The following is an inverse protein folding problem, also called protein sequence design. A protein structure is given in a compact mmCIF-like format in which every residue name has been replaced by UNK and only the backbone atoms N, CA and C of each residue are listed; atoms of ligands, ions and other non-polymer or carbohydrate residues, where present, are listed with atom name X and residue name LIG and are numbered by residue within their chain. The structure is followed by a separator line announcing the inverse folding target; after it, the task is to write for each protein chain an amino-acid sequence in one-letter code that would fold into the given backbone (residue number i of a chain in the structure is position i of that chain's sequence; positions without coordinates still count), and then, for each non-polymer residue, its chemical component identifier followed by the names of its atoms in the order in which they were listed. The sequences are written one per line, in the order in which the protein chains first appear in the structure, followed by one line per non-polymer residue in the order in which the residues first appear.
data_IF_490137079222
#
_entry.id   IF_490137079222
#
_cell.length_a   1.000
_cell.length_b   1.000
_cell.length_c   1.000
_cell.angle_alpha   90.00
_cell.angle_beta   90.00
_cell.angle_gamma   90.00
#
_symmetry.space_group_name_H-M   'P 1'
#
loop_
_entity.id
_entity.type
_entity.pdbx_description
1 polymer ?
#
# COMPACT_ATOMS: atom_id res chain seq x y z
N UNK A 1 2.12 -11.95 -32.14
CA UNK A 1 1.26 -10.59 -31.88
C UNK A 1 2.09 -9.76 -32.01
N UNK A 2 1.96 -8.73 -32.97
CA UNK A 2 2.68 -7.02 -33.23
C UNK A 2 1.81 -6.25 -32.41
N UNK A 3 2.51 -5.87 -30.97
CA UNK A 3 2.15 -4.69 -30.54
C UNK A 3 2.21 -3.54 -31.17
N UNK A 4 1.70 -3.35 -32.46
CA UNK A 4 1.75 -1.79 -32.88
C UNK A 4 0.98 -0.94 -31.93
N UNK A 5 1.55 -1.00 -31.02
CA UNK A 5 1.28 0.64 -30.38
C UNK A 5 0.38 1.67 -31.50
N UNK A 6 -0.69 2.00 -31.11
CA UNK A 6 -1.30 2.68 -32.28
C UNK A 6 -0.95 4.22 -32.29
N UNK A 7 0.29 4.41 -33.13
CA UNK A 7 1.36 6.03 -32.65
C UNK A 7 0.19 6.96 -33.06
N UNK A 8 -1.19 6.84 -33.88
CA UNK A 8 -2.06 7.91 -34.38
C UNK A 8 -2.76 8.76 -32.83
N UNK A 9 -3.27 6.93 -32.60
CA UNK A 9 -3.89 7.62 -30.75
C UNK A 9 -3.16 8.31 -30.00
N UNK A 10 -1.54 7.89 -29.45
CA UNK A 10 -0.90 8.59 -28.90
C UNK A 10 -0.12 9.84 -29.02
N UNK A 11 -0.23 10.41 -30.34
CA UNK A 11 -0.08 11.95 -30.99
C UNK A 11 -1.12 12.63 -30.47
N UNK A 12 -2.78 11.83 -30.80
CA UNK A 12 -3.61 12.64 -30.59
C UNK A 12 -3.71 13.16 -28.74
N UNK A 13 -3.43 12.33 -28.16
CA UNK A 13 -3.05 12.15 -26.86
C UNK A 13 -2.07 13.29 -26.14
N UNK A 14 -1.14 13.16 -26.81
CA UNK A 14 -0.04 13.73 -26.50
C UNK A 14 -0.63 15.58 -26.69
N UNK A 15 -1.16 15.57 -28.27
CA UNK A 15 -1.62 16.59 -28.64
C UNK A 15 -2.80 17.28 -27.38
N UNK A 16 -3.66 16.86 -26.99
CA UNK A 16 -4.58 17.07 -25.88
C UNK A 16 -4.07 17.26 -24.87
N UNK A 17 -3.02 16.73 -24.50
CA UNK A 17 -2.34 17.24 -22.91
C UNK A 17 -1.67 18.41 -23.26
N UNK A 18 -0.97 18.55 -24.62
CA UNK A 18 -0.01 19.77 -24.78
C UNK A 18 -0.59 20.94 -24.63
N UNK A 19 -2.18 20.80 -25.10
CA UNK A 19 -3.04 22.02 -25.68
C UNK A 19 -3.31 22.45 -23.99
N UNK A 20 -4.07 21.34 -23.41
CA UNK A 20 -4.73 21.81 -22.09
C UNK A 20 -3.51 21.93 -21.41
N UNK A 21 -2.13 22.03 -21.16
CA UNK A 21 -0.98 22.66 -20.55
C UNK A 21 -1.16 24.02 -21.29
N UNK A 22 -1.16 24.24 -22.67
CA UNK A 22 -0.52 26.03 -22.95
C UNK A 22 -2.26 26.38 -22.94
N UNK A 23 -3.48 25.96 -22.76
CA UNK A 23 -4.39 26.91 -22.33
C UNK A 23 -5.08 27.10 -21.31
N UNK A 24 -4.20 26.48 -19.86
CA UNK A 24 -4.17 26.49 -18.49
C UNK A 24 -2.92 26.97 -18.29
N UNK A 25 -1.31 26.98 -18.39
CA UNK A 25 -0.48 27.14 -17.83
C UNK A 25 0.01 28.58 -17.84
N UNK A 26 -0.90 29.45 -17.54
CA UNK A 26 -0.53 31.01 -17.35
C UNK A 26 -1.90 31.47 -16.41
N UNK A 27 -2.73 30.59 -16.12
CA UNK A 27 -4.20 30.77 -15.20
C UNK A 27 -4.25 29.86 -14.07
N UNK A 28 -3.67 28.52 -14.29
CA UNK A 28 -3.09 27.55 -13.47
C UNK A 28 -1.72 27.67 -12.46
N UNK A 29 -1.45 28.07 -11.38
CA UNK A 29 -1.07 27.91 -10.49
C UNK A 29 -0.18 26.54 -10.09
N UNK A 30 0.74 26.12 -11.08
CA UNK A 30 1.12 24.74 -10.62
C UNK A 30 1.51 24.52 -9.69
N UNK A 31 2.05 25.62 -8.99
CA UNK A 31 2.52 25.28 -7.57
C UNK A 31 1.34 25.09 -6.50
N UNK A 32 0.35 25.79 -6.73
CA UNK A 32 -1.38 25.56 -5.67
C UNK A 32 -1.66 24.37 -6.21
N UNK A 33 -1.65 23.54 -7.57
CA UNK A 33 -1.88 22.34 -7.56
C UNK A 33 -0.94 21.33 -7.20
N UNK A 34 0.23 21.81 -7.43
CA UNK A 34 0.86 20.60 -6.82
C UNK A 34 0.69 20.72 -5.06
N UNK A 35 0.36 21.28 -4.57
CA UNK A 35 -0.06 21.53 -3.09
C UNK A 35 -1.04 21.18 -2.85
N UNK A 36 -2.30 21.55 -3.87
CA UNK A 36 -3.32 20.59 -3.77
C UNK A 36 -3.39 19.00 -3.50
N UNK A 37 -2.74 18.54 -4.72
CA UNK A 37 -2.48 17.31 -5.05
C UNK A 37 -1.60 16.72 -3.80
N UNK A 38 -0.69 17.31 -3.34
CA UNK A 38 0.38 16.90 -1.91
C UNK A 38 -0.64 16.65 -0.88
N UNK A 39 -1.95 18.37 -0.95
CA UNK A 39 -2.62 17.79 0.63
C UNK A 39 -3.77 16.63 0.45
N UNK A 40 -4.37 16.28 -0.69
CA UNK A 40 -5.17 15.05 -1.03
C UNK A 40 -4.54 14.29 -0.72
N UNK A 41 -3.50 14.07 -1.12
CA UNK A 41 -2.54 12.87 -0.74
C UNK A 41 -2.28 12.18 0.49
N UNK A 42 -2.20 13.23 1.28
CA UNK A 42 -1.48 13.54 3.05
C UNK A 42 -3.52 12.80 3.36
N UNK A 43 -4.27 13.44 3.08
CA UNK A 43 -5.51 13.45 3.66
C UNK A 43 -6.40 11.88 3.22
N UNK A 44 -5.87 11.41 1.75
CA UNK A 44 -5.74 9.80 1.91
C UNK A 44 -4.98 8.84 2.47
N UNK A 45 -3.76 9.51 2.87
CA UNK A 45 -3.04 8.38 3.45
C UNK A 45 -3.67 8.23 5.18
N UNK A 46 -4.06 9.58 5.67
CA UNK A 46 -4.40 9.68 7.10
C UNK A 46 -5.56 8.70 6.98
N UNK A 47 -6.54 8.98 6.14
CA UNK A 47 -8.07 8.20 5.99
C UNK A 47 -7.84 6.46 6.38
N UNK A 48 -6.72 6.39 4.99
CA UNK A 48 -6.05 4.57 5.40
C UNK A 48 -5.98 4.11 6.64
N UNK A 49 -4.51 5.31 7.11
CA UNK A 49 -4.45 4.64 8.24
C UNK A 49 -5.82 4.36 9.51
N UNK A 50 -6.10 5.55 8.89
CA UNK A 50 -7.57 5.34 10.50
C UNK A 50 -8.65 3.43 10.42
N UNK A 51 -8.24 3.43 8.63
CA UNK A 51 -9.02 2.00 8.32
C UNK A 51 -8.28 0.69 8.81
N UNK A 52 -7.06 1.08 9.03
CA UNK A 52 -5.38 0.56 9.08
C UNK A 52 -5.50 -0.30 10.28
N UNK A 53 -5.93 1.03 11.26
CA UNK A 53 -5.57 0.65 12.98
C UNK A 53 -6.53 -0.71 12.81
N UNK A 54 -7.69 -0.90 12.30
CA UNK A 54 -8.97 -2.15 12.34
C UNK A 54 -7.41 -3.45 12.05
N UNK A 55 -6.37 -3.35 11.34
CA UNK A 55 -5.13 -4.49 11.42
C UNK A 55 -4.61 -4.55 12.41
N UNK A 56 -4.48 -3.65 13.28
CA UNK A 56 -3.72 -4.36 14.48
C UNK A 56 -4.13 -5.48 15.32
N UNK A 57 -3.93 -6.37 15.96
CA UNK A 57 -4.01 -7.87 16.46
C UNK A 57 -4.51 -8.74 15.07
N UNK A 58 -4.80 -8.31 14.72
CA UNK A 58 -5.63 -9.53 13.06
C UNK A 58 -4.23 -10.22 12.90
N UNK A 59 -4.65 -11.50 12.06
CA UNK A 59 -3.37 -12.31 11.65
C UNK A 59 -3.37 -11.76 10.26
N UNK A 60 -2.58 -11.70 9.21
CA UNK A 60 -2.39 -11.40 7.77
C UNK A 60 -1.41 -12.66 7.41
N UNK A 61 -1.53 -12.48 6.05
CA UNK A 61 -0.29 -13.64 5.25
C UNK A 61 0.04 -12.45 4.04
N UNK A 62 1.25 -12.66 3.83
CA UNK A 62 1.96 -12.12 2.62
C UNK A 62 2.28 -12.62 1.67
N UNK A 63 2.02 -14.30 1.22
CA UNK A 63 2.17 -15.24 0.61
C UNK A 63 3.78 -15.70 0.41
N UNK A 64 4.18 -15.54 1.73
CA UNK A 64 5.65 -16.67 1.77
C UNK A 64 5.05 -17.45 2.50
N UNK A 65 6.10 -18.90 2.19
CA UNK A 65 5.52 -20.05 2.97
C UNK A 65 6.63 -20.05 3.97
N UNK A 66 6.11 -20.93 4.99
CA UNK A 66 7.09 -21.42 6.01
C UNK A 66 8.25 -22.65 5.39
N UNK A 67 8.81 -23.51 6.26
CA UNK A 67 9.38 -25.03 5.66
C UNK A 67 8.26 -25.95 5.15
N UNK A 68 7.62 -25.90 6.01
CA UNK A 68 6.31 -27.06 5.40
C UNK A 68 5.44 -26.82 4.38
N UNK A 69 5.35 -25.74 3.25
CA UNK A 69 4.92 -25.55 2.20
C UNK A 69 3.78 -24.53 2.55
N UNK A 70 3.38 -24.26 3.98
CA UNK A 70 2.07 -23.47 4.23
C UNK A 70 2.18 -22.22 4.55
N UNK A 71 1.29 -21.45 4.01
CA UNK A 71 1.64 -19.84 4.49
C UNK A 71 1.64 -19.48 5.52
N UNK A 72 3.11 -18.52 5.85
CA UNK A 72 3.60 -17.47 7.15
C UNK A 72 2.21 -16.68 7.14
N UNK A 73 2.06 -16.56 8.62
CA UNK A 73 0.85 -16.02 9.20
C UNK A 73 1.99 -15.14 10.42
N UNK A 74 1.78 -13.72 10.40
CA UNK A 74 1.80 -12.99 10.82
C UNK A 74 0.65 -11.70 11.83
N UNK A 75 0.80 -11.97 13.24
CA UNK A 75 0.09 -10.94 13.74
C UNK A 75 0.60 -9.15 13.85
N UNK A 76 -0.14 -8.58 13.31
CA UNK A 76 0.09 -7.34 13.68
C UNK A 76 0.26 -6.83 14.85
N UNK A 77 1.59 -5.85 15.19
CA UNK A 77 1.52 -5.52 16.08
C UNK A 77 1.12 -3.69 16.18
N UNK A 78 1.75 -3.09 14.74
CA UNK A 78 1.66 -1.66 14.76
C UNK A 78 1.69 -1.25 13.60
N UNK A 79 1.47 -0.32 13.01
CA UNK A 79 2.00 0.31 12.03
C UNK A 79 2.65 1.32 11.55
N UNK A 80 3.40 1.54 10.71
CA UNK A 80 4.59 2.04 10.45
C UNK A 80 4.27 3.28 8.89
N UNK A 81 4.49 4.34 8.99
CA UNK A 81 4.21 4.92 7.35
C UNK A 81 5.80 5.37 7.54
N UNK A 82 6.26 5.25 5.76
CA UNK A 82 7.88 5.81 5.69
C UNK A 82 7.54 7.33 5.16
N UNK A 83 9.10 7.60 4.69
CA UNK A 83 8.69 9.12 4.31
C UNK A 83 8.54 9.05 2.40
N UNK A 84 7.90 7.79 2.62
CA UNK A 84 7.21 7.78 0.74
C UNK A 84 6.06 7.27 0.43
N UNK A 85 5.00 7.62 2.19
CA UNK A 85 4.09 7.52 2.02
C UNK A 85 3.53 6.12 1.94
N UNK A 86 4.60 4.97 2.55
CA UNK A 86 4.07 3.43 2.19
C UNK A 86 3.41 2.81 3.70
N UNK A 87 2.53 2.56 3.89
CA UNK A 87 2.25 1.69 4.58
C UNK A 87 2.79 0.41 4.95
N UNK A 88 3.67 -0.04 6.65
CA UNK A 88 4.38 -1.41 6.64
C UNK A 88 3.68 -1.56 7.76
N UNK A 89 3.33 -2.63 7.95
CA UNK A 89 2.83 -3.58 9.10
C UNK A 89 3.77 -4.25 10.18
N UNK A 90 4.14 -3.53 11.11
CA UNK A 90 5.38 -4.54 12.06
C UNK A 90 4.49 -5.39 12.62
N UNK A 91 5.03 -6.95 12.56
CA UNK A 91 4.57 -7.84 12.95
C UNK A 91 4.99 -8.96 13.56
N UNK A 92 4.71 -9.81 13.95
CA UNK A 92 5.14 -11.28 14.94
C UNK A 92 4.68 -12.46 13.90
N UNK A 93 5.87 -13.40 13.35
CA UNK A 93 5.37 -14.47 12.60
C UNK A 93 4.66 -15.47 13.87
N UNK A 94 3.49 -15.96 13.83
CA UNK A 94 2.57 -16.92 14.03
C UNK A 94 3.68 -17.98 14.42
N UNK A 95 4.06 -18.43 15.03
CA UNK A 95 4.39 -20.13 15.34
C UNK A 95 3.47 -20.81 16.15
N UNK A 96 2.16 -21.14 16.60
CA UNK A 96 1.66 -21.85 17.13
C UNK A 96 0.13 -20.57 17.25
N UNK A 97 -0.57 -21.86 18.11
CA UNK A 97 -2.04 -21.14 19.05
C UNK A 97 -1.94 -22.11 19.96
N UNK A 98 -1.27 -21.18 21.37
CA UNK A 98 -1.86 -21.62 22.94
C UNK A 98 -3.79 -21.97 22.99
N UNK A 99 -3.76 -23.25 22.95
CA UNK A 99 -5.39 -24.05 23.32
C UNK A 99 -5.53 -23.91 25.07
N UNK A 100 -4.79 -23.11 25.66
CA UNK A 100 -5.55 -23.03 27.40
C UNK A 100 -5.38 -21.67 27.36
N UNK A 101 -4.98 -20.64 26.81
CA UNK A 101 -5.02 -19.14 26.85
C UNK A 101 -5.29 -18.80 25.49
N UNK A 102 -6.06 -19.48 24.74
CA UNK A 102 -6.33 -18.76 23.49
C UNK A 102 -5.74 -17.46 22.56
N UNK A 103 -4.34 -17.78 22.11
CA UNK A 103 -3.94 -17.03 22.07
C UNK A 103 -2.61 -17.44 21.09
N UNK A 104 -2.52 -16.49 20.07
CA UNK A 104 -1.40 -16.76 19.21
C UNK A 104 0.36 -16.87 19.78
N UNK A 105 0.83 -18.32 19.48
CA UNK A 105 2.39 -17.98 20.28
C UNK A 105 3.10 -17.60 19.17
N UNK A 106 3.85 -16.56 19.18
CA UNK A 106 4.51 -15.33 18.07
C UNK A 106 6.06 -15.63 18.71
N UNK A 107 6.52 -15.60 17.08
CA UNK A 107 8.30 -15.61 17.34
C UNK A 107 8.60 -13.74 17.95
N UNK A 108 9.78 -14.30 18.09
CA UNK A 108 10.68 -12.97 19.01
C UNK A 108 11.06 -11.74 17.99
N UNK A 109 11.22 -12.35 16.46
CA UNK A 109 11.68 -11.19 15.33
C UNK A 109 10.38 -10.35 15.20
N UNK A 110 11.09 -9.46 14.62
CA UNK A 110 10.46 -8.35 13.62
C UNK A 110 10.45 -8.44 12.47
N UNK A 111 9.06 -8.70 11.55
CA UNK A 111 8.91 -8.74 10.50
C UNK A 111 8.05 -7.59 9.80
N UNK A 112 8.35 -7.27 8.78
CA UNK A 112 7.86 -6.13 7.97
C UNK A 112 7.45 -6.30 6.88
N UNK A 113 5.76 -6.12 6.74
CA UNK A 113 4.90 -6.12 5.76
C UNK A 113 4.46 -4.96 5.23
N UNK A 114 4.96 -4.70 3.73
CA UNK A 114 3.89 -3.84 3.46
C UNK A 114 2.86 -4.01 3.12
N UNK A 115 1.87 -3.41 3.15
CA UNK A 115 0.08 -3.82 3.40
C UNK A 115 -0.41 -3.67 1.94
N UNK A 116 0.37 -3.24 1.02
CA UNK A 116 -0.18 -3.94 -0.74
C UNK A 116 0.29 -5.06 -0.62
N UNK A 117 1.01 -5.91 0.18
CA UNK A 117 1.29 -7.46 -0.19
C UNK A 117 0.70 -8.19 0.44
N UNK A 118 -0.25 -7.68 1.27
CA UNK A 118 -1.09 -8.66 2.38
C UNK A 118 -2.03 -9.35 1.24
N UNK A 119 -2.13 -10.75 1.29
CA UNK A 119 -2.82 -11.18 0.35
C UNK A 119 -4.17 -11.99 0.98
N UNK A 120 -4.16 -11.67 2.25
CA UNK A 120 -5.19 -12.40 3.18
C UNK A 120 -5.11 -12.19 4.75
N UNK A 121 -6.18 -11.62 5.42
CA UNK A 121 -6.16 -10.47 6.61
C UNK A 121 -7.53 -12.05 7.11
N UNK A 122 -7.38 -12.07 8.82
CA UNK A 122 -8.30 -12.93 9.11
C UNK A 122 -8.15 -12.48 10.77
#
# INVERSE_FOLDING_TARGET
MKNTVNLIGLESQVLECYSYFMDNHKTTNFDDLEAKIRDLKNVMVRMTITNLVNMIDRVVEDGRKNRNGENKQYNVSSLQITNDDKVNLICHEVVGFDNIDKKYILDNELSYINFSKVTRVY
#
